data_IF_001301003905
#
_entry.id   IF_001301003905
#
_cell.length_a   1.000
_cell.length_b   1.000
_cell.length_c   1.000
_cell.angle_alpha   90.00
_cell.angle_beta   90.00
_cell.angle_gamma   90.00
#
_symmetry.space_group_name_H-M   'P 1'
#
loop_
_entity.id
_entity.type
_entity.pdbx_description
1 polymer ?
#
# COMPACT_ATOMS: atom_id res chain seq x y z
N UNK A 1 6.94 28.96 -18.41
CA UNK A 1 6.92 27.79 -19.28
C UNK A 1 7.37 26.13 -18.36
N UNK A 2 8.33 25.85 -17.93
CA UNK A 2 9.07 25.23 -16.85
C UNK A 2 8.50 24.93 -15.52
N UNK A 3 7.62 25.73 -15.48
CA UNK A 3 7.02 25.60 -13.79
C UNK A 3 5.83 25.17 -13.73
N UNK A 4 5.05 25.34 -15.00
CA UNK A 4 3.72 24.50 -15.30
C UNK A 4 4.28 23.26 -15.72
N UNK A 5 5.17 22.94 -16.42
CA UNK A 5 5.45 20.96 -16.77
C UNK A 5 5.67 20.77 -15.27
N UNK A 6 6.38 21.46 -14.35
CA UNK A 6 6.77 20.56 -13.09
C UNK A 6 5.38 20.22 -12.66
N UNK A 7 4.61 21.35 -12.47
CA UNK A 7 3.42 21.27 -11.81
C UNK A 7 2.24 20.19 -12.29
N UNK A 8 2.70 19.98 -13.26
CA UNK A 8 1.31 19.21 -14.53
C UNK A 8 2.01 17.57 -13.89
N UNK A 9 3.54 17.48 -13.89
CA UNK A 9 3.85 16.47 -13.29
C UNK A 9 3.92 15.85 -12.11
N UNK A 10 3.72 17.24 -10.93
CA UNK A 10 3.39 16.66 -9.39
C UNK A 10 1.65 16.26 -9.48
N UNK A 11 1.04 17.02 -10.54
CA UNK A 11 -0.02 16.01 -10.92
C UNK A 11 -0.64 15.52 -11.03
N UNK A 12 0.20 14.92 -11.97
CA UNK A 12 0.03 13.48 -12.46
C UNK A 12 0.49 12.20 -11.23
N UNK A 13 1.80 12.60 -10.76
CA UNK A 13 2.17 11.54 -9.62
C UNK A 13 1.14 11.54 -8.24
N UNK A 14 0.71 12.77 -7.97
CA UNK A 14 -0.22 12.62 -7.04
C UNK A 14 -1.62 11.83 -7.53
N UNK A 15 -1.92 11.99 -8.55
CA UNK A 15 -3.29 11.18 -9.04
C UNK A 15 -2.77 9.75 -9.29
N UNK A 16 -1.65 9.47 -9.92
CA UNK A 16 -1.20 7.62 -9.42
C UNK A 16 -0.54 7.32 -8.38
N UNK A 17 -0.90 8.33 -7.47
CA UNK A 17 -0.94 7.64 -5.90
C UNK A 17 -2.26 7.62 -5.38
N UNK A 18 -2.74 8.28 -5.66
CA UNK A 18 -3.96 8.31 -4.94
C UNK A 18 -5.05 7.03 -5.88
N UNK A 19 -4.68 6.98 -6.94
CA UNK A 19 -5.73 5.41 -7.99
C UNK A 19 -4.83 4.19 -7.15
N UNK A 20 -3.41 4.30 -6.62
CA UNK A 20 -2.81 3.08 -6.44
C UNK A 20 -3.39 3.10 -4.49
N UNK A 21 -3.28 4.23 -4.10
CA UNK A 21 -3.67 3.56 -2.94
C UNK A 21 -4.91 3.47 -2.49
N UNK A 22 -6.38 3.84 -3.68
CA UNK A 22 -7.39 3.38 -3.85
C UNK A 22 -7.95 1.77 -4.26
N UNK A 23 -6.80 1.60 -5.47
CA UNK A 23 -6.79 0.17 -5.82
C UNK A 23 -6.35 -1.05 -4.37
N UNK A 24 -5.31 -0.51 -3.78
CA UNK A 24 -4.87 -1.31 -2.82
C UNK A 24 -5.95 -1.27 -1.78
N UNK A 25 -7.03 -0.61 -1.13
CA UNK A 25 -7.74 -0.58 -0.24
C UNK A 25 -8.61 -1.18 -0.84
N UNK A 26 -9.09 -1.24 -1.65
CA UNK A 26 -10.30 -1.75 -2.58
C UNK A 26 -10.02 -3.50 -2.77
N UNK A 27 -8.94 -3.88 -2.91
CA UNK A 27 -8.36 -5.38 -2.92
C UNK A 27 -7.92 -5.85 -1.07
N UNK A 28 -8.14 -4.91 -0.70
CA UNK A 28 -7.88 -5.56 1.07
C UNK A 28 -9.65 -5.59 1.24
N UNK A 29 -10.39 -4.85 0.76
CA UNK A 29 -11.60 -4.44 1.33
C UNK A 29 -12.21 -5.90 0.87
N UNK A 30 -11.77 -6.47 -0.53
CA UNK A 30 -12.83 -7.55 -0.95
C UNK A 30 -12.07 -8.89 -0.35
N UNK A 31 -11.08 -8.46 0.09
CA UNK A 31 -10.71 -9.88 0.83
C UNK A 31 -11.42 -9.83 1.78
N UNK A 32 -11.09 -9.31 2.45
CA UNK A 32 -11.91 -8.93 3.68
C UNK A 32 -13.54 -9.50 4.09
N UNK A 33 -14.40 -8.97 2.55
CA UNK A 33 -15.54 -9.15 2.23
C UNK A 33 -15.68 -10.51 2.20
N UNK A 34 -14.74 -11.32 1.39
CA UNK A 34 -15.04 -12.66 0.85
C UNK A 34 -14.48 -13.60 1.71
N UNK A 35 -14.17 -12.80 3.69
CA UNK A 35 -13.86 -14.22 4.24
C UNK A 35 -12.43 -14.65 4.16
N UNK A 36 -11.77 -13.66 3.42
CA UNK A 36 -10.12 -14.97 3.17
C UNK A 36 -9.01 -14.04 4.25
N UNK A 37 -9.19 -13.13 5.09
CA UNK A 37 -9.05 -12.28 5.74
C UNK A 37 -9.71 -11.56 7.08
N UNK A 38 -9.71 -11.53 7.87
CA UNK A 38 -9.98 -10.48 9.29
C UNK A 38 -9.35 -9.16 9.10
N UNK A 39 -10.18 -7.75 8.97
CA UNK A 39 -9.81 -6.45 10.01
C UNK A 39 -8.81 -6.93 10.65
N UNK A 40 -8.84 -7.57 12.09
CA UNK A 40 -7.96 -7.45 13.30
C UNK A 40 -6.22 -8.51 13.01
N UNK A 41 -6.86 -9.43 11.66
CA UNK A 41 -5.26 -10.12 11.25
C UNK A 41 -4.66 -9.39 10.19
N UNK A 42 -5.23 -8.63 9.72
CA UNK A 42 -4.78 -7.34 8.30
C UNK A 42 -3.96 -6.17 9.42
N UNK A 43 -4.64 -6.11 10.61
CA UNK A 43 -3.94 -4.87 10.86
C UNK A 43 -2.86 -4.94 11.99
N UNK A 44 -2.83 -6.50 12.76
CA UNK A 44 -1.75 -6.96 13.53
C UNK A 44 -0.84 -7.47 12.13
N UNK A 45 -0.53 -7.92 10.97
CA UNK A 45 0.36 -8.03 9.93
C UNK A 45 0.70 -6.50 9.68
N UNK A 46 -0.34 -5.58 9.39
CA UNK A 46 0.55 -4.39 9.04
C UNK A 46 1.86 -3.50 9.98
N UNK A 47 1.09 -3.90 11.33
CA UNK A 47 2.08 -3.26 12.73
C UNK A 47 2.92 -4.37 12.64
N UNK A 48 3.07 -5.58 12.21
CA UNK A 48 4.32 -5.89 12.87
C UNK A 48 5.81 -5.89 11.57
N UNK A 49 4.80 -5.71 10.19
CA UNK A 49 5.73 -5.19 9.05
C UNK A 49 6.33 -3.88 9.36
N UNK A 50 5.49 -3.05 9.60
CA UNK A 50 6.12 -1.57 10.19
C UNK A 50 6.87 -1.49 10.69
N UNK A 51 7.22 -2.40 11.55
CA UNK A 51 8.29 -2.56 12.90
C UNK A 51 9.80 -3.09 12.65
N UNK A 52 9.60 -4.16 11.35
CA UNK A 52 10.60 -5.07 11.07
C UNK A 52 11.52 -3.96 10.31
N UNK A 53 12.57 -4.57 10.12
CA UNK A 53 13.81 -4.15 9.09
C UNK A 53 13.72 -5.19 8.07
N UNK A 54 14.41 -4.02 6.98
CA UNK A 54 14.26 -4.99 5.87
C UNK A 54 14.82 -6.28 5.65
N UNK A 55 15.88 -6.52 6.36
CA UNK A 55 16.64 -7.71 6.61
C UNK A 55 15.29 -8.96 7.23
N UNK A 56 14.73 -8.68 8.32
CA UNK A 56 13.90 -9.54 8.75
C UNK A 56 12.24 -9.77 8.27
N UNK A 57 12.07 -8.69 6.96
CA UNK A 57 11.33 -9.23 5.67
C UNK A 57 11.64 -9.78 4.90
N UNK A 58 13.13 -10.09 4.47
CA UNK A 58 13.70 -10.97 3.72
C UNK A 58 13.32 -12.24 4.22
N UNK A 59 13.85 -12.76 5.49
CA UNK A 59 13.66 -14.03 6.34
C UNK A 59 12.23 -14.31 5.86
N UNK A 60 11.52 -13.69 6.59
CA UNK A 60 10.18 -14.25 6.40
C UNK A 60 9.56 -14.56 5.19
N UNK A 61 10.00 -13.75 3.99
CA UNK A 61 9.26 -14.18 2.54
C UNK A 61 10.34 -15.67 2.03
N UNK A 62 11.18 -15.74 2.89
CA UNK A 62 12.03 -17.24 2.32
C UNK A 62 11.61 -18.32 3.06
N UNK A 63 10.87 -18.18 3.92
CA UNK A 63 9.68 -19.50 4.65
C UNK A 63 8.89 -19.68 4.05
#
# INVERSE_FOLDING_TARGET
MLDLDVYAQLGDLKETDYRNTLAIATIIELLIKNGMMTRREFARMASRLDHMTVEEIKILRAR
#
